data_IF_606649618406
#
_entry.id   IF_606649618406
#
_cell.length_a   1.000
_cell.length_b   1.000
_cell.length_c   1.000
_cell.angle_alpha   90.00
_cell.angle_beta   90.00
_cell.angle_gamma   90.00
#
_symmetry.space_group_name_H-M   'P 1'
#
loop_
_entity.id
_entity.type
_entity.pdbx_description
1 polymer ?
#
# COMPACT_ATOMS: atom_id res chain seq x y z
N UNK A 1 14.17 14.18 14.97
CA UNK A 1 12.80 13.53 14.09
C UNK A 1 12.49 12.10 14.43
N UNK A 2 11.34 12.06 14.47
CA UNK A 2 11.06 10.60 14.25
C UNK A 2 11.32 10.24 12.83
N UNK A 3 11.24 8.80 12.77
CA UNK A 3 11.70 8.27 11.29
C UNK A 3 10.55 8.32 11.11
N UNK A 4 10.09 8.68 9.62
CA UNK A 4 8.82 8.41 8.74
C UNK A 4 8.68 6.75 8.80
N UNK A 5 9.02 5.85 8.96
CA UNK A 5 9.47 4.71 8.74
C UNK A 5 8.35 4.22 10.01
N UNK A 6 8.65 4.90 11.08
CA UNK A 6 8.27 4.55 12.35
C UNK A 6 5.95 5.20 12.21
N UNK A 7 5.92 5.88 11.84
CA UNK A 7 5.04 6.59 11.61
C UNK A 7 3.96 6.17 10.50
N UNK A 8 3.03 5.96 9.96
CA UNK A 8 2.87 5.84 8.66
C UNK A 8 0.99 5.88 8.68
N UNK A 9 0.21 6.59 7.58
CA UNK A 9 -0.57 6.89 7.80
C UNK A 9 -1.82 6.30 7.03
N UNK A 10 -2.93 5.11 7.48
CA UNK A 10 -3.51 4.53 6.94
C UNK A 10 -4.75 5.26 6.38
N UNK A 11 -5.33 5.56 4.98
CA UNK A 11 -6.96 5.16 4.66
C UNK A 11 -7.38 4.82 4.06
N UNK A 12 -9.16 4.86 3.42
CA UNK A 12 -9.63 4.04 2.52
C UNK A 12 -9.29 4.09 1.08
N UNK A 13 -9.29 5.11 0.31
CA UNK A 13 -9.08 5.57 -0.51
C UNK A 13 -7.62 6.23 -1.41
N UNK A 14 -7.43 6.00 -2.50
CA UNK A 14 -6.58 6.79 -3.11
C UNK A 14 -6.47 8.03 -2.95
N UNK A 15 -8.01 8.57 -3.74
CA UNK A 15 -8.26 9.95 -4.37
C UNK A 15 -9.20 10.68 -3.14
N UNK A 16 -9.35 12.25 -3.25
CA UNK A 16 -10.35 12.97 -2.62
C UNK A 16 -9.23 13.55 -1.46
N UNK A 17 -10.08 14.36 -0.84
CA UNK A 17 -9.50 15.23 -0.03
C UNK A 17 -8.44 14.34 1.37
N UNK A 18 -9.11 13.22 1.78
CA UNK A 18 -8.43 12.54 2.76
C UNK A 18 -7.44 10.91 2.09
N UNK A 19 -7.50 11.00 0.86
CA UNK A 19 -6.71 10.10 0.14
C UNK A 19 -5.19 9.77 0.20
N UNK A 20 -4.64 9.12 -0.51
CA UNK A 20 -3.81 8.55 -0.26
C UNK A 20 -3.20 9.60 -1.17
N UNK A 21 -2.86 9.80 -2.55
CA UNK A 21 -2.06 11.27 -3.03
C UNK A 21 -2.41 12.67 -2.69
N UNK A 22 -3.81 12.83 -1.70
CA UNK A 22 -3.54 14.21 -1.41
C UNK A 22 -2.54 14.06 0.03
N UNK A 23 -2.91 12.92 0.86
CA UNK A 23 -1.95 12.83 2.08
C UNK A 23 -0.77 13.18 1.86
N UNK A 24 0.08 12.15 1.06
CA UNK A 24 1.26 11.75 0.61
C UNK A 24 1.98 13.54 0.05
N UNK A 25 1.01 14.02 -0.57
CA UNK A 25 1.85 15.53 -1.03
C UNK A 25 1.58 15.82 0.10
N UNK A 26 0.84 15.68 0.75
CA UNK A 26 0.92 16.99 2.25
C UNK A 26 2.09 16.35 3.47
N UNK A 27 1.94 14.97 3.19
CA UNK A 27 3.12 14.67 4.31
C UNK A 27 4.66 14.84 3.80
N UNK A 28 4.50 14.83 2.14
CA UNK A 28 5.87 15.06 1.81
C UNK A 28 6.58 16.70 2.36
N UNK A 29 5.06 17.60 1.90
CA UNK A 29 5.57 19.13 1.94
C UNK A 29 6.02 19.27 3.38
N UNK A 30 5.60 18.98 4.30
CA UNK A 30 5.42 19.04 5.87
C UNK A 30 7.23 18.34 6.36
N UNK A 31 7.02 16.63 6.32
CA UNK A 31 8.27 15.85 6.59
C UNK A 31 9.65 15.93 6.09
N UNK A 32 8.87 16.31 4.52
CA UNK A 32 11.03 15.78 3.38
C UNK A 32 9.88 17.59 2.57
N UNK A 33 10.50 18.62 3.26
CA UNK A 33 10.45 20.10 2.33
C UNK A 33 11.56 20.23 1.42
N UNK A 34 11.56 20.53 0.10
CA UNK A 34 12.30 20.96 -0.56
C UNK A 34 12.56 22.55 -1.14
N UNK A 35 13.66 22.68 -1.82
CA UNK A 35 13.80 23.82 -2.81
C UNK A 35 14.24 24.03 -3.66
N UNK A 36 14.43 25.16 -4.30
CA UNK A 36 14.87 25.52 -5.84
C UNK A 36 16.35 24.74 -5.80
N UNK A 37 17.14 24.41 -5.07
CA UNK A 37 18.49 23.73 -4.46
C UNK A 37 18.67 22.32 -5.27
N UNK A 38 17.38 21.75 -4.40
CA UNK A 38 17.75 20.57 -4.27
C UNK A 38 17.07 19.54 -5.35
N UNK A 39 17.84 18.46 -5.64
CA UNK A 39 18.01 17.47 -6.48
C UNK A 39 16.62 16.50 -6.56
N UNK A 40 15.29 17.51 -7.92
CA UNK A 40 13.95 16.70 -8.16
C UNK A 40 14.72 15.43 -9.23
N UNK A 41 13.50 14.57 -9.14
CA UNK A 41 13.30 14.02 -10.46
C UNK A 41 11.84 13.64 -10.50
N UNK A 42 11.43 14.32 -11.77
CA UNK A 42 9.93 14.46 -12.09
C UNK A 42 9.46 12.93 -12.89
N UNK A 43 8.04 12.81 -12.34
CA UNK A 43 7.73 11.65 -13.05
C UNK A 43 5.67 12.02 -12.96
N UNK A 44 5.75 11.91 -14.44
CA UNK A 44 3.79 12.39 -14.01
C UNK A 44 3.96 13.88 -13.86
N UNK A 45 2.69 13.77 -12.39
CA UNK A 45 2.16 14.86 -11.72
C UNK A 45 3.18 14.80 -10.23
N UNK A 46 3.77 13.76 -9.95
CA UNK A 46 4.53 13.62 -8.88
C UNK A 46 6.40 14.07 -8.81
N UNK A 47 6.60 14.70 -7.98
CA UNK A 47 7.99 15.42 -7.81
C UNK A 47 8.62 14.38 -6.61
N UNK A 48 10.17 14.13 -6.76
CA UNK A 48 10.43 13.13 -5.99
C UNK A 48 11.96 13.52 -5.41
N UNK A 49 12.37 13.23 -4.35
CA UNK A 49 13.41 14.18 -4.23
C UNK A 49 14.25 13.90 -2.96
N UNK A 50 15.49 14.05 -2.50
CA UNK A 50 16.44 13.05 -1.91
C UNK A 50 15.79 13.33 -0.28
N UNK A 51 15.57 11.70 0.10
CA UNK A 51 14.93 11.91 1.64
C UNK A 51 13.44 11.42 1.32
N UNK A 52 12.63 11.44 0.09
CA UNK A 52 11.16 10.84 0.56
C UNK A 52 11.19 9.45 0.68
N UNK A 53 10.21 8.79 1.54
CA UNK A 53 9.92 7.80 1.40
C UNK A 53 8.99 7.05 0.60
N UNK A 54 9.06 6.21 -0.11
CA UNK A 54 8.66 5.60 -1.20
C UNK A 54 8.80 4.09 -0.87
N UNK A 55 7.55 3.38 -1.61
CA UNK A 55 7.20 2.33 -1.66
C UNK A 55 7.10 2.15 -3.26
N UNK A 56 8.05 0.44 -3.31
CA UNK A 56 7.46 -0.49 -5.13
C UNK A 56 6.28 -0.49 -4.78
N UNK A 57 5.48 -0.31 -6.01
CA UNK A 57 4.41 -1.19 -5.77
C UNK A 57 4.38 -2.27 -7.27
N UNK A 58 5.37 -2.92 -7.68
CA UNK A 58 5.61 -4.12 -8.73
C UNK A 58 6.66 -4.67 -8.44
N UNK A 59 7.30 -5.81 -8.45
CA UNK A 59 8.31 -6.55 -8.67
C UNK A 59 9.24 -6.05 -9.37
N UNK A 60 10.50 -5.77 -9.25
CA UNK A 60 11.45 -5.61 -10.51
C UNK A 60 12.29 -6.99 -9.73
N UNK A 61 12.62 -7.58 -10.90
CA UNK A 61 13.20 -8.73 -10.81
C UNK A 61 15.17 -8.05 -11.23
N UNK A 62 16.04 -8.86 -10.64
CA UNK A 62 17.37 -8.40 -11.02
C UNK A 62 17.65 -7.09 -11.09
N UNK A 63 17.23 -6.28 -9.93
CA UNK A 63 17.18 -4.71 -9.93
C UNK A 63 19.68 -4.91 -10.00
N UNK A 64 19.58 -3.57 -10.45
CA UNK A 64 20.95 -2.75 -9.77
C UNK A 64 21.38 -2.52 -8.55
N UNK A 65 22.97 -2.99 -8.05
CA UNK A 65 22.93 -2.27 -6.67
C UNK A 65 24.00 -1.35 -7.08
N UNK A 66 24.41 -0.31 -5.83
CA UNK A 66 24.60 0.83 -5.63
C UNK A 66 25.59 1.49 -7.15
N UNK A 67 26.43 0.56 -7.50
CA UNK A 67 27.63 0.94 -8.70
C UNK A 67 26.44 0.26 -10.30
N UNK A 68 25.35 -0.14 -10.02
CA UNK A 68 24.91 -0.15 -11.32
C UNK A 68 25.01 -1.93 -11.72
N UNK A 69 25.68 -2.72 -11.22
CA UNK A 69 25.61 -4.35 -11.76
C UNK A 69 24.46 -4.76 -11.04
N UNK A 70 23.92 -5.65 -11.73
CA UNK A 70 22.66 -6.30 -12.14
C UNK A 70 22.80 -7.42 -10.95
N UNK A 71 22.16 -7.33 -9.90
CA UNK A 71 22.35 -8.59 -9.03
C UNK A 71 20.81 -9.55 -9.76
N UNK A 72 21.76 -11.26 -10.33
CA UNK A 72 20.85 -12.09 -10.33
C UNK A 72 20.55 -13.19 -9.77
N UNK A 73 18.96 -13.05 -9.70
CA UNK A 73 18.07 -13.77 -8.76
C UNK A 73 17.44 -13.00 -7.43
N UNK A 74 17.85 -11.86 -7.77
CA UNK A 74 17.09 -10.80 -6.26
C UNK A 74 16.19 -9.91 -7.14
N UNK A 75 15.03 -9.76 -6.01
CA UNK A 75 14.02 -9.04 -6.55
C UNK A 75 13.57 -8.11 -5.23
N UNK A 76 13.38 -6.87 -5.99
CA UNK A 76 12.57 -6.15 -4.89
C UNK A 76 11.04 -6.17 -5.02
N UNK A 77 10.33 -6.84 -3.43
CA UNK A 77 8.98 -7.17 -3.73
C UNK A 77 7.76 -5.63 -4.16
N UNK A 78 7.02 -6.46 -4.35
CA UNK A 78 5.30 -4.63 -4.39
C UNK A 78 5.55 -5.06 -2.75
N UNK A 79 5.33 -4.08 -2.22
CA UNK A 79 5.09 -3.43 -1.11
C UNK A 79 6.58 -2.73 -0.36
N UNK A 80 7.50 -3.30 -0.79
CA UNK A 80 9.03 -3.03 -0.14
C UNK A 80 8.90 -1.59 0.33
N UNK A 81 9.44 -1.00 1.17
CA UNK A 81 9.49 1.06 1.29
C UNK A 81 10.54 0.83 1.56
N UNK A 82 11.26 2.20 1.82
CA UNK A 82 12.56 2.71 1.59
C UNK A 82 12.40 4.11 1.28
N UNK A 83 13.69 4.65 1.43
CA UNK A 83 14.46 6.44 0.86
C UNK A 83 14.71 6.89 0.01
N UNK A 84 14.70 7.37 -0.88
CA UNK A 84 15.66 7.71 -2.24
C UNK A 84 16.38 8.80 -1.42
N UNK A 85 18.10 7.85 -1.06
CA UNK A 85 19.30 8.77 -0.94
C UNK A 85 19.70 9.11 -1.66
N UNK A 86 20.03 9.24 -2.96
CA UNK A 86 20.42 10.04 -3.88
C UNK A 86 19.76 10.26 -5.57
N UNK A 87 19.81 11.00 -5.77
CA UNK A 87 19.31 11.64 -7.24
C UNK A 87 20.25 11.98 -8.13
N UNK A 88 20.61 11.50 -9.62
CA UNK A 88 21.68 11.96 -10.26
C UNK A 88 21.43 12.41 -11.21
N UNK A 89 20.68 13.32 -12.20
CA UNK A 89 20.01 13.67 -13.57
C UNK A 89 18.54 12.87 -13.57
N UNK A 90 19.10 11.18 -14.49
CA UNK A 90 17.71 10.48 -14.45
C UNK A 90 17.70 9.68 -13.91
N UNK A 91 18.84 9.00 -12.90
CA UNK A 91 19.03 7.97 -12.27
C UNK A 91 19.00 8.58 -10.73
N UNK A 92 18.14 7.47 -9.84
CA UNK A 92 18.34 7.59 -8.53
C UNK A 92 18.85 6.57 -7.89
N UNK A 93 18.37 6.77 -6.38
CA UNK A 93 18.93 6.00 -5.33
C UNK A 93 18.30 5.45 -4.42
N UNK A 94 17.96 4.45 -3.89
CA UNK A 94 16.82 4.08 -3.09
C UNK A 94 17.67 3.14 -2.26
N UNK A 95 17.08 3.34 -0.57
CA UNK A 95 17.65 2.15 0.39
C UNK A 95 16.48 1.88 0.61
N UNK A 96 16.81 0.50 0.56
CA UNK A 96 15.38 -0.92 0.79
C UNK A 96 16.02 -1.29 2.16
N UNK A 97 15.46 -1.22 3.41
CA UNK A 97 15.82 -2.23 4.26
C UNK A 97 17.87 -2.09 4.51
N UNK A 98 18.30 -0.96 4.55
CA UNK A 98 20.03 -1.24 4.40
C UNK A 98 20.85 -1.81 3.17
N UNK A 99 19.82 -1.92 2.21
CA UNK A 99 20.56 -2.31 1.21
C UNK A 99 19.95 -1.09 -0.30
N UNK A 100 21.00 -0.44 -0.79
CA UNK A 100 21.18 0.62 -1.54
C UNK A 100 20.48 -0.28 -3.20
N UNK A 101 19.82 0.68 -3.83
CA UNK A 101 19.60 0.30 -5.44
C UNK A 101 19.36 1.14 -6.11
N UNK A 102 20.44 1.23 -7.25
CA UNK A 102 20.76 2.04 -8.38
C UNK A 102 19.36 1.80 -9.03
N UNK A 103 18.20 3.18 -9.57
CA UNK A 103 17.29 2.99 -10.26
C UNK A 103 17.29 4.07 -12.09
N UNK A 104 17.03 3.91 -12.45
CA UNK A 104 16.58 4.90 -13.39
C UNK A 104 14.92 5.83 -13.57
N UNK A 105 14.84 6.44 -14.04
CA UNK A 105 13.63 7.36 -13.98
C UNK A 105 12.60 7.12 -14.45
N UNK A 106 12.60 5.99 -15.61
CA UNK A 106 11.54 4.94 -15.41
C UNK A 106 10.92 3.85 -15.02
N UNK A 107 12.08 3.85 -13.89
CA UNK A 107 11.53 2.80 -12.83
C UNK A 107 10.11 3.72 -11.99
N UNK A 108 10.19 4.63 -11.88
CA UNK A 108 9.39 5.87 -10.54
C UNK A 108 7.82 5.07 -11.19
N UNK A 109 7.84 4.72 -12.34
CA UNK A 109 6.55 4.47 -12.73
C UNK A 109 5.82 3.69 -11.74
N UNK A 110 6.46 2.72 -10.92
CA UNK A 110 6.44 1.57 -9.94
C UNK A 110 6.97 2.01 -8.64
N UNK A 111 6.79 3.10 -8.44
CA UNK A 111 7.01 4.10 -7.42
C UNK A 111 5.75 4.74 -6.94
N UNK A 112 5.33 4.69 -5.54
CA UNK A 112 4.97 5.91 -4.89
C UNK A 112 5.56 6.66 -4.04
N UNK A 113 5.29 7.51 -3.32
CA UNK A 113 5.35 8.24 -2.11
C UNK A 113 4.50 7.23 -0.97
N UNK A 114 5.40 7.22 0.11
CA UNK A 114 4.39 6.01 1.10
C UNK A 114 4.45 6.26 2.54
N UNK A 115 4.09 7.75 3.23
CA UNK A 115 4.04 8.47 3.78
C UNK A 115 2.32 8.47 4.42
N UNK A 116 1.30 7.51 3.39
CA UNK A 116 0.22 7.06 3.59
C UNK A 116 0.20 6.19 2.13
N UNK A 117 -1.02 4.85 2.85
CA UNK A 117 -1.00 3.94 2.39
C UNK A 117 -2.30 3.42 2.38
N UNK A 118 -3.18 3.42 1.80
CA UNK A 118 -4.36 2.35 1.83
C UNK A 118 -4.72 1.26 3.18
N UNK A 119 -5.54 0.85 3.98
CA UNK A 119 -5.73 -0.16 4.61
C UNK A 119 -5.46 -1.81 3.70
N UNK A 120 -5.70 -2.04 2.39
CA UNK A 120 -5.63 -2.87 1.62
C UNK A 120 -4.00 -2.84 1.42
N UNK A 121 -3.23 -2.23 1.11
CA UNK A 121 -1.96 -2.03 1.24
C UNK A 121 -0.94 -2.50 2.22
N UNK A 122 -1.92 -1.49 3.01
CA UNK A 122 -1.04 -2.19 5.14
C UNK A 122 -1.13 -4.08 5.17
N UNK A 123 -2.21 -4.85 4.45
CA UNK A 123 -2.17 -6.10 4.85
C UNK A 123 -1.15 -6.40 4.98
N UNK A 124 -0.71 -7.38 5.61
CA UNK A 124 0.96 -7.87 5.95
C UNK A 124 2.16 -7.61 6.39
N UNK A 125 1.97 -6.40 6.56
CA UNK A 125 3.09 -5.78 6.79
C UNK A 125 2.85 -4.97 8.17
N UNK A 126 3.86 -4.60 9.10
CA UNK A 126 3.79 -4.25 10.48
C UNK A 126 4.65 -3.08 10.40
N UNK A 127 3.52 -1.86 11.30
CA UNK A 127 4.16 -0.69 11.32
C UNK A 127 4.05 -0.04 12.75
N UNK A 128 5.28 0.37 12.77
CA UNK A 128 5.08 0.87 14.52
C UNK A 128 4.14 1.48 15.23
N UNK A 129 4.04 2.54 14.44
CA UNK A 129 2.92 3.69 14.88
C UNK A 129 1.84 3.98 13.42
N UNK A 130 1.12 2.95 13.21
CA UNK A 130 -0.11 3.70 12.42
C UNK A 130 -0.60 4.48 13.05
N UNK A 131 -1.44 5.51 11.91
CA UNK A 131 -2.37 6.62 12.08
C UNK A 131 -3.40 6.47 11.54
N UNK A 132 -4.97 5.84 12.08
CA UNK A 132 -5.74 5.41 10.97
C UNK A 132 -6.45 6.46 11.00
N UNK A 133 -7.04 7.35 9.99
CA UNK A 133 -8.05 8.11 9.88
C UNK A 133 -9.14 8.02 9.37
N UNK A 134 -10.10 7.78 9.84
CA UNK A 134 -11.55 7.35 9.38
C UNK A 134 -12.62 8.84 9.51
N UNK A 135 -12.42 9.75 7.91
CA UNK A 135 -13.01 10.62 7.98
C UNK A 135 -15.05 10.34 7.50
N UNK A 136 -15.73 11.49 7.78
CA UNK A 136 -17.28 10.86 7.19
C UNK A 136 -17.56 10.87 5.99
N UNK A 137 -16.91 11.04 5.02
CA UNK A 137 -16.34 10.66 3.32
C UNK A 137 -16.04 9.57 2.90
N UNK A 138 -15.48 8.34 4.04
CA UNK A 138 -14.97 7.20 3.89
C UNK A 138 -16.07 6.09 4.52
N UNK A 139 -17.04 6.58 5.13
CA UNK A 139 -18.00 5.29 5.78
C UNK A 139 -18.53 4.30 4.96
N UNK A 140 -18.78 4.92 3.84
CA UNK A 140 -19.38 3.74 2.66
C UNK A 140 -18.08 2.78 2.56
N UNK A 141 -17.00 2.96 2.56
CA UNK A 141 -15.90 1.41 2.32
C UNK A 141 -15.29 1.28 3.52
N UNK A 142 -15.86 1.74 4.39
CA UNK A 142 -14.86 1.50 5.87
C UNK A 142 -16.21 0.65 6.83
N UNK A 143 -15.39 -0.46 7.01
CA UNK A 143 -16.08 -1.96 8.19
C UNK A 143 -15.25 -2.43 9.24
N UNK A 144 -16.21 -3.54 10.09
CA UNK A 144 -15.16 -3.48 11.21
C UNK A 144 -14.25 -4.50 10.55
N UNK A 145 -14.19 -5.31 9.52
CA UNK A 145 -12.94 -5.57 8.96
C UNK A 145 -11.63 -4.83 9.12
N UNK A 146 -11.73 -3.83 8.24
CA UNK A 146 -10.60 -2.53 7.22
C UNK A 146 -10.47 -2.26 9.08
N UNK A 147 -10.91 -1.66 9.62
CA UNK A 147 -10.93 -1.26 11.17
C UNK A 147 -10.10 -2.34 11.72
N UNK A 148 -9.86 -3.75 11.65
CA UNK A 148 -9.50 -4.45 12.48
C UNK A 148 -7.93 -4.42 11.56
N UNK A 149 -8.13 -5.03 10.29
CA UNK A 149 -6.44 -4.74 9.57
C UNK A 149 -6.06 -3.62 10.05
N UNK A 150 -6.26 -2.06 9.86
CA UNK A 150 -5.58 -1.30 10.32
C UNK A 150 -5.32 -1.18 11.76
N UNK A 151 -5.53 -1.86 12.71
CA UNK A 151 -5.40 -1.63 14.20
C UNK A 151 -4.18 -2.62 14.36
N UNK A 152 -4.42 -3.94 14.02
CA UNK A 152 -3.84 -5.10 13.73
C UNK A 152 -2.31 -4.72 13.36
N UNK A 153 -2.03 -3.82 12.81
CA UNK A 153 -0.59 -3.00 12.16
C UNK A 153 0.19 -2.62 12.93
N UNK A 154 -0.36 -2.23 14.24
CA UNK A 154 0.25 -1.23 15.23
C UNK A 154 1.18 -2.60 15.86
N UNK A 155 2.71 -2.11 16.12
CA UNK A 155 3.38 -2.69 16.66
C UNK A 155 3.89 -2.18 18.04
N UNK A 156 3.64 0.04 18.32
CA UNK A 156 4.23 0.07 19.63
C UNK A 156 2.55 0.89 19.87
N UNK A 157 2.29 1.64 19.31
CA UNK A 157 1.28 2.55 19.03
C UNK A 157 0.07 2.67 17.84
N UNK A 158 -1.05 2.98 18.28
CA UNK A 158 -2.07 3.36 17.61
C UNK A 158 -2.46 4.49 17.85
N UNK A 159 -2.59 5.95 16.88
CA UNK A 159 -3.27 6.56 16.60
C UNK A 159 -4.82 6.60 15.76
N UNK A 160 -5.77 7.13 16.09
CA UNK A 160 -6.49 7.17 15.58
C UNK A 160 -7.85 8.79 15.31
N UNK A 161 -7.67 9.31 14.06
CA UNK A 161 -7.99 10.20 14.00
C UNK A 161 -9.52 10.20 13.16
N UNK A 162 -10.85 10.42 13.67
CA UNK A 162 -12.26 10.64 13.35
C UNK A 162 -13.43 10.69 13.98
N UNK A 163 -14.65 11.19 13.65
CA UNK A 163 -15.63 10.91 14.26
C UNK A 163 -15.83 10.36 15.43
N UNK A 164 -16.32 10.20 16.94
CA UNK A 164 -16.44 8.79 17.04
C UNK A 164 -18.41 8.07 16.67
N UNK A 165 -18.87 9.05 16.42
CA UNK A 165 -20.09 8.62 16.05
C UNK A 165 -19.90 7.40 14.18
N UNK A 166 -18.69 7.90 13.49
CA UNK A 166 -17.85 7.18 12.12
C UNK A 166 -17.88 5.79 12.45
N UNK A 167 -16.90 5.91 13.47
CA UNK A 167 -15.83 4.78 14.18
C UNK A 167 -16.71 3.86 14.42
N UNK A 168 -18.05 4.14 15.71
CA UNK A 168 -19.05 3.70 15.61
C UNK A 168 -19.98 2.88 14.83
N UNK A 169 -20.07 3.54 13.92
CA UNK A 169 -20.58 2.73 12.46
C UNK A 169 -19.69 2.09 11.71
N UNK A 170 -18.72 2.16 11.49
CA UNK A 170 -17.79 1.21 10.63
C UNK A 170 -17.58 0.02 11.91
N UNK A 171 -17.18 -0.27 13.25
CA UNK A 171 -16.96 -1.36 14.02
C UNK A 171 -18.22 -1.92 13.52
N UNK A 172 -19.45 -1.47 13.52
CA UNK A 172 -21.05 -2.38 13.39
C UNK A 172 -21.30 -2.84 12.25
N UNK A 173 -20.64 -1.89 11.22
CA UNK A 173 -20.50 -2.91 9.74
C UNK A 173 -20.08 -3.63 9.38
N UNK A 174 -20.78 -4.95 9.27
CA UNK A 174 -20.05 -6.40 9.01
C UNK A 174 -20.08 -6.77 7.51
N UNK A 175 -19.06 -6.35 7.11
CA UNK A 175 -19.20 -6.75 5.44
C UNK A 175 -19.21 -8.12 4.91
N UNK A 176 -18.88 -9.04 5.91
CA UNK A 176 -18.84 -10.72 5.57
C UNK A 176 -20.00 -11.26 5.64
N UNK A 177 -20.91 -10.98 6.50
CA UNK A 177 -22.32 -11.25 6.63
C UNK A 177 -22.90 -11.72 5.48
N UNK A 178 -22.74 -10.56 4.41
CA UNK A 178 -23.76 -10.21 3.50
C UNK A 178 -23.04 -10.86 2.22
N UNK A 179 -22.13 -11.29 2.65
CA UNK A 179 -21.02 -12.69 1.47
C UNK A 179 -21.95 -13.39 1.04
N UNK A 180 -22.85 -13.24 -0.45
CA UNK A 180 -23.07 -14.37 -0.56
C UNK A 180 -22.37 -15.29 -1.60
N UNK A 181 -22.25 -16.88 -0.90
CA UNK A 181 -21.02 -17.52 -1.04
C UNK A 181 -21.58 -18.98 -1.37
N UNK A 182 -21.57 -19.76 -2.54
CA UNK A 182 -22.09 -21.31 -2.42
C UNK A 182 -21.10 -22.25 -1.55
N UNK A 183 -20.13 -21.91 -0.66
CA UNK A 183 -19.36 -22.59 0.06
C UNK A 183 -20.52 -23.35 1.07
N UNK A 184 -21.22 -22.42 1.63
CA UNK A 184 -22.72 -23.49 2.49
C UNK A 184 -23.55 -24.55 1.47
N UNK A 185 -23.72 -24.20 -0.23
CA UNK A 185 -23.90 -25.25 -0.87
C UNK A 185 -23.46 -26.47 -1.30
N UNK A 186 -22.04 -26.31 -1.10
CA UNK A 186 -21.22 -26.82 -1.53
C UNK A 186 -20.93 -28.34 -0.51
N UNK A 187 -21.09 -27.79 1.27
CA UNK A 187 -20.65 -28.28 2.63
C UNK A 187 -22.17 -29.33 2.10
N UNK A 188 -23.91 -28.82 2.67
CA UNK A 188 -24.49 -29.54 2.46
C UNK A 188 -25.75 -30.26 1.38
N UNK A 189 -24.32 -30.58 0.06
CA UNK A 189 -25.12 -30.99 -1.06
C UNK A 189 -24.68 -32.58 -0.94
N UNK A 190 -25.32 -33.64 -1.35
CA UNK A 190 -25.57 -34.73 -1.65
C UNK A 190 -24.50 -35.02 -3.31
N UNK A 191 -23.52 -35.75 -3.56
CA UNK A 191 -22.45 -35.76 -4.63
C UNK A 191 -22.90 -35.71 -5.97
N UNK A 192 -24.14 -35.81 -6.06
CA UNK A 192 -24.82 -35.77 -7.07
C UNK A 192 -24.74 -34.20 -8.05
N UNK A 193 -24.94 -33.23 -6.69
CA UNK A 193 -24.38 -31.83 -6.97
C UNK A 193 -23.33 -31.41 -7.34
N UNK A 194 -22.41 -31.79 -6.40
CA UNK A 194 -20.91 -31.91 -6.64
C UNK A 194 -20.42 -31.91 -8.16
N UNK A 195 -21.01 -33.15 -8.42
CA UNK A 195 -20.59 -33.44 -10.13
C UNK A 195 -21.45 -32.59 -11.28
N UNK A 196 -22.19 -32.18 -10.84
CA UNK A 196 -22.71 -30.90 -11.68
C UNK A 196 -22.02 -29.75 -11.73
N UNK A 197 -21.57 -29.37 -10.40
CA UNK A 197 -20.58 -28.24 -10.14
C UNK A 197 -19.33 -28.06 -10.99
N UNK A 198 -18.84 -29.57 -10.73
CA UNK A 198 -17.22 -29.99 -11.74
C UNK A 198 -17.29 -29.79 -12.86
N UNK A 199 -18.79 -30.77 -13.45
CA UNK A 199 -18.79 -30.33 -14.67
C UNK A 199 -19.04 -29.30 -15.31
N UNK A 200 -19.46 -28.20 -14.71
CA UNK A 200 -19.70 -27.08 -15.37
C UNK A 200 -18.55 -26.19 -15.42
N UNK A 201 -17.81 -26.47 -14.07
CA UNK A 201 -16.65 -25.70 -14.49
C UNK A 201 -15.68 -26.35 -15.41
N UNK A 202 -15.41 -27.53 -15.68
CA UNK A 202 -14.29 -28.10 -16.84
C UNK A 202 -14.54 -28.08 -18.05
N UNK A 203 -16.02 -27.47 -18.22
CA UNK A 203 -16.57 -26.93 -19.96
C UNK A 203 -15.92 -25.97 -19.83
N UNK A 204 -16.11 -24.76 -19.33
CA UNK A 204 -15.48 -23.56 -18.99
C UNK A 204 -13.88 -23.26 -19.56
N UNK A 205 -13.09 -23.95 -19.11
CA UNK A 205 -11.64 -23.78 -19.19
C UNK A 205 -11.46 -25.29 -20.81
N UNK A 206 -12.44 -25.42 -21.52
CA UNK A 206 -12.02 -25.64 -22.76
C UNK A 206 -12.58 -24.65 -24.10
N UNK A 207 -13.13 -23.72 -23.59
CA UNK A 207 -13.51 -22.56 -24.48
C UNK A 207 -12.53 -21.22 -24.16
N UNK A 208 -11.50 -21.60 -23.99
CA UNK A 208 -10.61 -20.10 -23.39
C UNK A 208 -9.39 -20.56 -24.08
#
# INVERSE_FOLDING_TARGET
>A
GRDPEDIQVLTAYNGGKFGVDTLNRYFQWYANPWDENDDVIKYDNWYYHVGDFVMNIKNIYNPCDEDGHILINEMIANGDSGYITRIEKKDFWIDFNGRTYKMNQGALENMKLSYAITYHKSQGSSIQTPIIITPASHQYMLNSNLMYVGASRAKKKLYHIGAAEVVNRCVHKHSNWTRSTNFKYMFNCEEEFLEQLLNKFTLNEKVA
#
